data_IF_262245305723
#
_entry.id   IF_262245305723
#
_cell.length_a   1.000
_cell.length_b   1.000
_cell.length_c   1.000
_cell.angle_alpha   90.00
_cell.angle_beta   90.00
_cell.angle_gamma   90.00
#
_symmetry.space_group_name_H-M   'P 1'
#
loop_
_entity.id
_entity.type
_entity.pdbx_description
1 polymer ?
#
# COMPACT_ATOMS: atom_id res chain seq x y z
N UNK A 1 8.57 18.07 16.64
CA UNK A 1 9.88 17.43 15.80
C UNK A 1 9.73 16.05 16.79
N UNK A 2 9.39 15.61 17.72
CA UNK A 2 9.67 14.39 18.32
C UNK A 2 7.86 13.40 18.04
N UNK A 3 6.62 14.37 17.66
CA UNK A 3 5.84 14.01 16.73
C UNK A 3 6.12 13.04 15.64
N UNK A 4 6.59 13.41 14.10
CA UNK A 4 6.53 12.63 13.47
C UNK A 4 7.88 11.99 13.36
N UNK A 5 8.74 12.17 14.66
CA UNK A 5 9.34 10.78 14.80
C UNK A 5 8.65 9.77 15.26
N UNK A 6 7.89 10.10 15.88
CA UNK A 6 7.02 8.91 16.74
C UNK A 6 6.12 8.03 15.48
N UNK A 7 5.32 8.88 15.00
CA UNK A 7 4.96 8.62 13.52
C UNK A 7 5.52 7.34 13.12
N UNK A 8 6.71 8.01 12.36
CA UNK A 8 7.65 7.12 11.58
C UNK A 8 8.54 5.83 12.23
N UNK A 9 8.60 6.05 13.77
CA UNK A 9 8.92 4.59 13.57
C UNK A 9 7.75 3.43 14.45
N UNK A 10 6.56 3.89 14.44
CA UNK A 10 5.65 3.30 14.34
C UNK A 10 5.27 2.97 13.29
N UNK A 11 4.99 3.17 11.89
CA UNK A 11 5.38 3.15 10.32
C UNK A 11 6.39 1.94 10.06
N UNK A 12 7.86 2.05 10.67
CA UNK A 12 8.86 1.39 10.34
C UNK A 12 8.60 -0.19 11.56
N UNK A 13 8.00 0.28 12.42
CA UNK A 13 7.94 -1.35 13.47
C UNK A 13 6.37 -1.63 12.54
N UNK A 14 5.55 -1.32 12.22
CA UNK A 14 4.45 -1.57 11.75
C UNK A 14 5.35 -2.42 10.35
N UNK A 15 5.55 -1.87 9.10
CA UNK A 15 6.51 -2.83 8.12
C UNK A 15 7.06 -3.46 8.53
N UNK A 16 8.05 -3.72 9.60
CA UNK A 16 8.55 -4.74 10.04
C UNK A 16 7.96 -5.50 10.41
N UNK A 17 6.90 -5.40 11.11
CA UNK A 17 5.89 -6.94 11.81
C UNK A 17 5.37 -7.05 10.67
N UNK A 18 4.93 -6.43 9.73
CA UNK A 18 4.56 -6.93 8.23
C UNK A 18 5.43 -8.04 7.49
N UNK A 19 6.10 -7.89 7.47
CA UNK A 19 7.95 -9.37 6.67
C UNK A 19 7.42 -10.41 7.95
N UNK A 20 7.54 -10.30 9.19
CA UNK A 20 7.21 -11.46 9.75
C UNK A 20 6.18 -11.88 9.45
N UNK A 21 4.67 -11.43 9.28
CA UNK A 21 3.73 -11.97 9.33
C UNK A 21 3.54 -12.35 8.08
N UNK A 22 4.05 -11.90 6.36
CA UNK A 22 4.50 -12.48 5.34
C UNK A 22 5.07 -13.42 5.28
N UNK A 23 6.27 -13.96 6.29
CA UNK A 23 6.75 -14.73 6.45
C UNK A 23 5.92 -16.06 7.26
N UNK A 24 4.88 -15.74 7.73
CA UNK A 24 4.28 -17.26 8.82
C UNK A 24 3.07 -16.97 7.53
N UNK A 25 2.39 -16.33 7.39
CA UNK A 25 1.02 -16.53 6.64
C UNK A 25 1.00 -16.26 5.17
N UNK A 26 1.90 -15.76 4.55
CA UNK A 26 1.79 -15.22 3.30
C UNK A 26 1.50 -13.41 2.93
N UNK A 27 2.06 -13.49 1.50
CA UNK A 27 1.48 -12.17 1.16
C UNK A 27 -0.18 -11.61 1.86
N UNK A 28 -0.78 -12.59 1.25
CA UNK A 28 -2.40 -12.15 1.45
C UNK A 28 -2.56 -12.03 3.33
N UNK A 29 -1.78 -12.78 4.16
CA UNK A 29 -1.77 -12.49 5.62
C UNK A 29 -1.10 -11.37 6.21
N UNK A 30 -0.13 -10.66 5.34
CA UNK A 30 0.59 -9.33 5.72
C UNK A 30 -0.73 -8.25 5.16
N UNK A 31 -1.33 -8.57 3.44
CA UNK A 31 -2.21 -7.39 2.75
C UNK A 31 -3.49 -7.06 4.10
N UNK A 32 -4.16 -8.55 4.31
CA UNK A 32 -5.23 -8.33 5.09
C UNK A 32 -4.80 -7.73 6.98
N UNK A 33 -4.01 -8.08 7.32
CA UNK A 33 -3.74 -7.65 8.77
C UNK A 33 -2.98 -5.85 8.92
N UNK A 34 -2.50 -5.99 7.88
CA UNK A 34 -1.41 -4.58 7.65
C UNK A 34 -1.81 -3.52 6.59
N UNK A 35 -1.59 -4.00 5.45
CA UNK A 35 -1.14 -3.43 4.49
C UNK A 35 -2.50 -2.97 4.10
N UNK A 36 -3.53 -3.37 3.98
CA UNK A 36 -4.90 -2.89 3.38
C UNK A 36 -5.24 -2.98 4.58
N UNK A 37 -5.56 -2.81 5.82
CA UNK A 37 -6.27 -2.84 7.14
C UNK A 37 -6.28 -0.94 7.01
N UNK A 38 -7.55 -0.68 7.61
CA UNK A 38 -7.74 0.69 8.08
C UNK A 38 -7.31 1.74 9.29
N UNK A 39 -6.47 0.77 10.06
CA UNK A 39 -5.32 1.22 10.85
C UNK A 39 -4.25 1.91 10.71
N UNK A 40 -3.92 1.24 9.17
CA UNK A 40 -2.38 1.20 8.62
C UNK A 40 -2.42 2.69 7.19
N UNK A 41 -4.05 2.44 6.82
CA UNK A 41 -4.35 3.44 6.57
C UNK A 41 -4.43 5.02 6.62
N UNK A 42 -5.06 5.21 7.58
CA UNK A 42 -5.21 6.11 8.74
C UNK A 42 -3.68 6.24 9.04
N UNK A 43 -2.92 5.68 9.79
CA UNK A 43 -1.57 6.18 9.83
C UNK A 43 -1.09 6.91 8.44
N UNK A 44 -0.83 6.48 7.70
CA UNK A 44 -0.18 7.00 6.44
C UNK A 44 -0.71 7.91 6.62
N UNK A 45 -2.39 8.50 6.33
CA UNK A 45 -3.00 10.02 6.25
C UNK A 45 -2.47 10.88 7.11
N UNK A 46 -2.76 10.52 8.62
CA UNK A 46 -2.02 11.33 9.98
C UNK A 46 -0.61 11.45 9.37
N UNK A 47 0.35 10.74 8.94
CA UNK A 47 1.72 10.98 8.20
C UNK A 47 1.77 12.12 7.57
N UNK A 48 1.05 11.99 6.28
CA UNK A 48 0.71 13.12 5.30
C UNK A 48 0.62 14.54 5.98
N UNK A 49 -0.69 14.12 6.38
CA UNK A 49 -1.19 15.64 7.17
C UNK A 49 -0.22 16.26 7.51
N UNK A 50 0.34 15.52 8.93
CA UNK A 50 1.23 15.80 10.06
C UNK A 50 2.51 16.21 8.92
N UNK A 51 3.47 15.65 8.35
CA UNK A 51 4.21 16.37 7.89
C UNK A 51 3.77 18.08 6.70
N UNK A 52 2.76 17.83 6.43
CA UNK A 52 1.92 19.05 5.75
C UNK A 52 1.74 20.31 6.69
N UNK A 53 1.09 19.65 8.17
CA UNK A 53 1.49 20.94 8.96
C UNK A 53 2.72 21.52 9.10
N UNK A 54 3.72 20.42 9.73
CA UNK A 54 5.01 20.73 9.88
C UNK A 54 5.56 21.58 9.32
N UNK A 55 5.55 21.73 7.91
CA UNK A 55 5.95 22.51 6.82
C UNK A 55 5.68 24.17 7.26
N UNK A 56 4.08 24.05 7.28
CA UNK A 56 3.39 24.94 7.19
C UNK A 56 3.69 25.85 8.79
N UNK A 57 3.95 25.39 9.69
CA UNK A 57 3.55 25.55 10.89
C UNK A 57 5.62 26.55 11.18
N UNK A 58 6.28 25.30 10.64
CA UNK A 58 7.13 25.36 10.76
C UNK A 58 8.33 26.63 9.77
N UNK A 59 7.07 27.15 8.79
CA UNK A 59 8.14 27.89 7.74
C UNK A 59 8.68 27.41 6.94
N UNK A 60 8.95 26.12 6.54
CA UNK A 60 10.44 25.68 6.41
C UNK A 60 10.50 25.94 4.88
N UNK A 61 9.51 26.70 4.36
CA UNK A 61 10.52 27.19 2.69
C UNK A 61 10.90 28.35 2.51
N UNK A 62 11.58 28.72 3.84
CA UNK A 62 12.91 29.59 3.72
C UNK A 62 13.80 29.27 3.62
N UNK A 63 14.83 29.91 2.92
CA UNK A 63 16.03 29.24 2.00
C UNK A 63 16.93 28.73 3.32
N UNK A 64 17.35 29.02 4.65
CA UNK A 64 17.69 28.51 5.26
C UNK A 64 17.27 26.40 6.01
N UNK A 65 15.98 26.51 5.85
CA UNK A 65 15.20 25.48 6.12
C UNK A 65 15.54 23.79 4.52
N UNK A 66 15.45 24.67 3.65
CA UNK A 66 15.75 24.08 2.31
C UNK A 66 15.55 22.23 2.33
N UNK A 67 16.80 22.14 3.63
CA UNK A 67 17.32 20.58 3.47
C UNK A 67 16.47 19.67 4.09
N UNK A 68 15.89 20.40 5.06
CA UNK A 68 14.79 19.42 5.74
C UNK A 68 13.39 19.91 5.16
N UNK A 69 12.89 20.70 4.56
CA UNK A 69 11.75 20.57 3.50
C UNK A 69 11.94 19.71 2.57
N UNK A 70 13.24 19.43 1.73
CA UNK A 70 12.99 18.43 0.93
C UNK A 70 12.99 17.18 1.46
N UNK A 71 13.28 16.42 2.58
CA UNK A 71 13.21 15.06 3.16
C UNK A 71 11.30 15.07 3.68
N UNK A 72 10.81 16.28 3.77
CA UNK A 72 9.05 16.12 4.12
C UNK A 72 8.53 15.80 2.81
N UNK A 73 8.60 16.92 1.74
CA UNK A 73 8.34 16.75 0.22
C UNK A 73 8.43 15.12 -0.27
N UNK A 74 10.12 14.76 0.36
CA UNK A 74 10.06 13.51 -0.43
C UNK A 74 9.28 12.71 0.40
N UNK A 75 8.78 12.13 1.36
CA UNK A 75 8.55 11.41 2.36
C UNK A 75 6.42 11.40 2.18
N UNK A 76 6.19 12.72 1.56
CA UNK A 76 5.15 12.81 1.26
C UNK A 76 4.79 12.76 -0.23
N UNK A 77 5.63 12.45 -0.85
CA UNK A 77 5.97 12.01 -2.90
C UNK A 77 5.54 10.34 -2.39
N UNK A 78 6.55 9.63 -1.20
CA UNK A 78 6.72 8.23 -1.18
C UNK A 78 5.25 7.86 -0.66
N UNK A 79 4.62 8.54 0.17
CA UNK A 79 3.30 7.97 0.65
C UNK A 79 2.08 8.38 0.21
N UNK A 80 2.12 9.54 -1.12
CA UNK A 80 1.37 9.69 -2.35
C UNK A 80 1.14 8.64 -3.33
N UNK A 81 2.71 8.00 -3.63
CA UNK A 81 2.96 6.96 -4.36
C UNK A 81 1.98 5.79 -3.86
N UNK A 82 2.94 5.11 -2.36
CA UNK A 82 1.80 4.12 -1.62
C UNK A 82 0.22 4.22 -1.43
N UNK A 83 -0.46 5.23 -1.75
CA UNK A 83 -1.91 5.37 -2.02
C UNK A 83 -1.88 4.90 -3.13
N UNK A 84 -1.91 5.66 -4.29
CA UNK A 84 -2.12 5.15 -5.56
C UNK A 84 -1.69 3.75 -5.82
N UNK A 85 -1.00 3.16 -5.55
CA UNK A 85 -0.41 1.97 -5.86
C UNK A 85 -1.69 0.91 -4.68
N UNK A 86 -1.95 1.41 -3.40
CA UNK A 86 -3.19 0.77 -2.84
C UNK A 86 -4.38 1.02 -3.37
N UNK A 87 -4.79 1.76 -3.81
CA UNK A 87 -5.99 2.00 -4.29
C UNK A 87 -6.05 1.85 -6.00
N UNK A 88 -5.13 2.04 -6.63
CA UNK A 88 -5.19 1.65 -8.01
C UNK A 88 -4.37 0.50 -8.84
N UNK A 89 -3.32 -0.04 -7.88
CA UNK A 89 -2.37 -0.90 -8.23
C UNK A 89 -3.16 -2.67 -8.31
N UNK A 90 -2.34 -3.00 -9.01
CA UNK A 90 -2.76 -4.64 -9.28
C UNK A 90 -1.88 -5.21 -9.16
N UNK A 91 -2.37 -6.48 -7.91
CA UNK A 91 -1.03 -7.36 -7.46
C UNK A 91 -1.11 -8.48 -8.00
N UNK A 92 -0.49 -9.57 -7.62
CA UNK A 92 -0.55 -10.60 -8.55
C UNK A 92 0.85 -11.77 -8.73
N UNK A 93 0.70 -13.13 -8.90
CA UNK A 93 1.59 -14.17 -9.10
C UNK A 93 2.26 -14.09 -10.48
N UNK A 94 3.26 -13.85 -10.87
CA UNK A 94 3.92 -14.20 -12.15
C UNK A 94 5.16 -15.28 -12.14
N UNK A 95 4.73 -16.85 -12.52
CA UNK A 95 6.00 -17.29 -12.46
C UNK A 95 6.66 -17.35 -14.03
N UNK A 96 7.92 -17.33 -13.85
CA UNK A 96 8.96 -17.43 -14.75
C UNK A 96 9.58 -18.26 -15.02
N UNK A 97 10.01 -19.12 -16.16
CA UNK A 97 11.19 -20.20 -15.54
C UNK A 97 12.68 -19.53 -16.47
N UNK A 98 13.86 -19.65 -16.11
CA UNK A 98 15.07 -19.70 -16.27
C UNK A 98 15.18 -19.50 -18.04
N UNK A 99 15.26 -18.28 -18.25
CA UNK A 99 14.98 -18.12 -20.09
C UNK A 99 14.02 -17.75 -20.82
N UNK A 100 12.98 -17.87 -19.96
CA UNK A 100 11.55 -17.71 -20.64
C UNK A 100 11.13 -16.07 -19.91
N UNK A 101 10.05 -15.40 -20.63
CA UNK A 101 9.76 -14.55 -20.55
C UNK A 101 8.19 -14.62 -20.72
N UNK A 102 7.35 -13.92 -19.53
CA UNK A 102 5.79 -13.54 -19.48
C UNK A 102 5.48 -12.26 -19.82
N UNK A 103 4.11 -11.92 -20.18
CA UNK A 103 4.00 -10.88 -20.08
C UNK A 103 2.25 -11.44 -19.45
N UNK A 104 1.97 -12.23 -18.74
CA UNK A 104 0.85 -12.52 -18.05
C UNK A 104 1.04 -13.37 -16.39
N UNK A 105 0.31 -12.91 -15.78
CA UNK A 105 0.21 -13.07 -14.66
C UNK A 105 -1.24 -13.49 -13.85
N UNK A 106 -1.22 -14.21 -12.41
CA UNK A 106 -2.13 -14.42 -12.24
C UNK A 106 -2.73 -13.13 -11.30
N UNK A 107 -3.52 -12.23 -10.64
CA UNK A 107 -3.96 -12.04 -9.98
C UNK A 107 -4.55 -12.17 -8.55
N UNK A 108 -4.09 -11.38 -7.47
CA UNK A 108 -4.13 -12.11 -6.07
C UNK A 108 -5.84 -11.65 -5.86
N UNK A 109 -6.53 -11.23 -6.47
CA UNK A 109 -7.91 -10.35 -6.26
C UNK A 109 -8.92 -11.42 -6.11
N UNK A 110 -9.61 -12.05 -5.10
CA UNK A 110 -10.44 -12.72 -5.19
C UNK A 110 -11.92 -12.19 -5.83
N UNK A 111 -12.45 -13.27 -6.67
CA UNK A 111 -13.31 -13.60 -7.51
C UNK A 111 -14.50 -14.23 -7.07
N UNK A 112 -15.89 -13.24 -7.13
CA UNK A 112 -16.95 -14.58 -6.92
C UNK A 112 -17.44 -15.51 -8.09
N UNK A 113 -17.19 -16.36 -8.92
CA UNK A 113 -17.30 -17.21 -10.15
C UNK A 113 -18.83 -17.24 -9.90
N UNK A 114 -19.98 -17.13 -10.45
CA UNK A 114 -20.97 -17.86 -9.87
C UNK A 114 -21.48 -18.30 -11.22
N UNK A 115 -21.37 -19.44 -11.72
CA UNK A 115 -22.34 -19.91 -13.19
C UNK A 115 -23.66 -20.53 -12.80
N UNK A 116 -24.59 -19.79 -13.13
CA UNK A 116 -25.72 -20.49 -13.11
C UNK A 116 -26.14 -20.93 -14.70
N UNK A 117 -26.27 -22.75 -14.16
CA UNK A 117 -27.16 -23.33 -15.33
C UNK A 117 -28.49 -23.34 -15.29
N UNK A 118 -29.21 -23.11 -15.91
CA UNK A 118 -30.72 -22.74 -16.54
C UNK A 118 -31.00 -23.43 -17.98
N UNK A 119 -31.13 -24.79 -17.95
CA UNK A 119 -31.09 -25.41 -19.75
C UNK A 119 -30.37 -25.52 -19.88
N UNK A 120 -30.00 -24.87 -21.04
CA UNK A 120 -28.95 -24.96 -22.05
C UNK A 120 -28.38 -23.47 -21.89
N UNK A 121 -28.71 -22.46 -21.53
CA UNK A 121 -28.46 -21.10 -20.86
C UNK A 121 -26.87 -20.96 -20.25
N UNK A 122 -26.12 -21.07 -20.15
CA UNK A 122 -25.03 -20.60 -19.36
C UNK A 122 -24.88 -19.28 -18.86
N UNK A 123 -25.12 -18.57 -17.84
CA UNK A 123 -24.59 -17.00 -17.67
C UNK A 123 -23.33 -17.12 -16.09
N UNK A 124 -22.61 -16.87 -16.82
CA UNK A 124 -21.14 -16.10 -15.62
C UNK A 124 -20.95 -14.96 -15.33
N UNK A 125 -21.11 -15.13 -13.87
CA UNK A 125 -20.75 -14.01 -12.96
C UNK A 125 -19.40 -13.89 -12.26
N UNK A 126 -18.72 -12.77 -13.18
CA UNK A 126 -17.50 -12.21 -12.81
C UNK A 126 -17.45 -10.93 -11.41
N UNK A 127 -18.05 -11.37 -10.10
CA UNK A 127 -17.91 -10.54 -9.19
C UNK A 127 -16.60 -10.00 -8.30
N UNK A 128 -16.16 -8.86 -8.20
CA UNK A 128 -14.67 -9.01 -7.40
C UNK A 128 -15.18 -8.79 -5.53
N UNK A 129 -14.54 -9.36 -5.02
CA UNK A 129 -14.87 -9.34 -3.73
C UNK A 129 -14.44 -8.59 -2.83
#
# INVERSE_FOLDING_TARGET
MSFSGTLLLVFGVSIGIATFIENDFGPIGSQSIVYRALWFEVLMMVMVVNMIGVIILKKMYLRDRWVNLLFHVAFIIILMGAGITRFFGEEGMMHIREGESSNTFISEQTYINATILDGDQKREFHDKV
#
